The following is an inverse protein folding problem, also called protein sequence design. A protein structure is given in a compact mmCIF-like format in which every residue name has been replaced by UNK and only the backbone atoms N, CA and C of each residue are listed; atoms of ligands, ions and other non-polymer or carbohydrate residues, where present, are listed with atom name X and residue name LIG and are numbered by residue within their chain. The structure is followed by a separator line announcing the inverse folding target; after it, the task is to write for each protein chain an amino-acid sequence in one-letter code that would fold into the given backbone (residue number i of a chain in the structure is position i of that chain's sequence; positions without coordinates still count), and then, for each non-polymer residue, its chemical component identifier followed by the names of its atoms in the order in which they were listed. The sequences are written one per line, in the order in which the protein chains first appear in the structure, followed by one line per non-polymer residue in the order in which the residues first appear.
data_IF_446709903922
#
_entry.id   IF_446709903922
#
_cell.length_a   1.000
_cell.length_b   1.000
_cell.length_c   1.000
_cell.angle_alpha   90.00
_cell.angle_beta   90.00
_cell.angle_gamma   90.00
#
_symmetry.space_group_name_H-M   'P 1'
#
loop_
_entity.id
_entity.type
_entity.pdbx_description
1 polymer ?
#
# COMPACT_ATOMS: atom_id res chain seq x y z
N UNK A 1 -26.49 11.15 18.90
CA UNK A 1 -25.81 12.01 17.59
C UNK A 1 -25.97 13.12 17.75
N UNK A 2 -24.96 13.60 17.61
CA UNK A 2 -24.36 15.08 18.59
C UNK A 2 -24.99 16.17 17.46
N UNK A 3 -25.45 16.98 18.32
CA UNK A 3 -26.16 18.38 18.57
C UNK A 3 -25.67 19.40 17.39
N UNK A 4 -25.89 19.67 16.36
CA UNK A 4 -24.80 21.01 15.18
C UNK A 4 -25.12 21.83 15.10
N UNK A 5 -24.26 22.81 15.06
CA UNK A 5 -24.86 24.35 14.88
C UNK A 5 -25.89 24.54 13.81
N UNK A 6 -26.83 25.00 14.65
CA UNK A 6 -28.08 25.76 13.76
C UNK A 6 -27.74 26.72 12.51
N UNK A 7 -28.01 26.55 11.39
CA UNK A 7 -27.80 27.24 10.22
C UNK A 7 -28.93 28.25 9.35
N UNK A 8 -28.62 29.31 9.44
CA UNK A 8 -29.09 30.68 8.90
C UNK A 8 -29.08 31.24 7.95
N UNK A 9 -29.72 32.21 8.14
CA UNK A 9 -29.68 33.14 6.61
C UNK A 9 -28.21 33.68 6.85
N UNK A 10 -27.26 34.42 5.75
CA UNK A 10 -26.43 34.52 5.51
C UNK A 10 -25.09 33.37 5.96
N UNK A 11 -25.55 32.13 6.34
CA UNK A 11 -24.29 30.92 6.98
C UNK A 11 -23.80 31.14 5.52
N UNK A 12 -22.57 30.35 5.17
CA UNK A 12 -21.81 30.16 4.75
C UNK A 12 -21.91 29.03 3.78
N UNK A 13 -21.82 28.46 2.42
CA UNK A 13 -21.37 27.04 2.13
C UNK A 13 -20.30 26.58 1.53
N UNK A 14 -19.47 25.96 1.78
CA UNK A 14 -17.95 25.52 1.02
C UNK A 14 -18.38 23.65 0.91
N UNK A 15 -17.20 23.43 -0.77
CA UNK A 15 -16.75 22.14 -0.65
C UNK A 15 -15.39 21.90 -0.02
N UNK A 16 -15.44 20.46 0.26
CA UNK A 16 -14.25 20.37 0.98
C UNK A 16 -13.10 20.33 -0.25
N UNK A 17 -11.63 19.84 0.38
CA UNK A 17 -10.57 20.10 -0.99
C UNK A 17 -10.38 18.53 -1.15
N UNK A 18 -11.32 17.61 -0.93
CA UNK A 18 -11.41 16.15 -1.19
C UNK A 18 -11.08 15.60 -2.47
N UNK A 19 -12.21 16.19 -3.76
CA UNK A 19 -12.29 15.76 -5.25
C UNK A 19 -11.09 15.90 -5.62
N UNK A 20 -10.10 17.36 -4.91
CA UNK A 20 -9.29 17.86 -5.86
C UNK A 20 -7.94 17.41 -5.30
N UNK A 21 -7.99 16.97 -4.02
CA UNK A 21 -6.93 16.19 -3.42
C UNK A 21 -6.75 14.73 -4.36
N UNK A 22 -7.96 14.03 -4.13
CA UNK A 22 -7.89 12.55 -4.86
C UNK A 22 -7.99 12.44 -6.55
N UNK A 23 -8.02 13.79 -7.18
CA UNK A 23 -7.81 13.89 -8.43
C UNK A 23 -5.97 13.68 -8.68
N UNK A 24 -5.60 14.63 -7.91
CA UNK A 24 -4.20 14.97 -7.74
C UNK A 24 -3.15 13.74 -7.28
N UNK A 25 -3.87 12.94 -6.58
CA UNK A 25 -3.63 11.71 -5.66
C UNK A 25 -3.60 10.31 -7.24
N UNK A 26 -4.60 10.54 -7.51
CA UNK A 26 -4.97 9.30 -8.68
C UNK A 26 -4.24 9.48 -10.16
N UNK A 27 -3.80 11.27 -10.58
CA UNK A 27 -2.55 11.18 -11.25
C UNK A 27 -1.35 10.85 -10.65
N UNK A 28 -1.43 11.05 -9.67
CA UNK A 28 0.13 10.58 -8.76
C UNK A 28 0.44 9.19 -9.20
N UNK A 29 -0.90 8.40 -8.70
CA UNK A 29 -0.99 7.18 -8.65
C UNK A 29 -0.18 6.47 -10.26
N UNK A 30 -1.48 6.90 -11.03
CA UNK A 30 -1.17 6.30 -12.11
C UNK A 30 0.34 6.44 -12.86
N UNK A 31 1.06 7.32 -12.81
CA UNK A 31 2.28 7.79 -13.34
C UNK A 31 2.98 6.72 -12.32
N UNK A 32 3.24 6.49 -10.85
CA UNK A 32 3.79 5.78 -10.19
C UNK A 32 3.42 4.04 -11.03
N UNK A 33 2.23 3.80 -10.82
CA UNK A 33 1.80 2.43 -11.40
C UNK A 33 2.06 1.90 -13.02
N UNK A 34 2.27 2.96 -13.82
CA UNK A 34 2.96 2.99 -15.52
C UNK A 34 4.75 2.92 -14.97
N UNK A 35 5.08 3.72 -13.99
CA UNK A 35 6.42 2.97 -13.99
C UNK A 35 6.67 1.75 -13.40
N UNK A 36 6.25 1.20 -13.10
CA UNK A 36 5.92 -0.15 -12.05
C UNK A 36 5.86 -1.01 -12.93
N UNK A 37 4.48 -1.30 -14.07
CA UNK A 37 4.94 -1.63 -15.43
C UNK A 37 6.17 -1.47 -16.07
N UNK A 38 6.65 -0.58 -16.17
CA UNK A 38 7.50 -0.12 -17.56
C UNK A 38 9.05 -1.08 -17.14
N UNK A 39 8.81 -1.87 -15.87
CA UNK A 39 9.83 -2.18 -14.97
C UNK A 39 9.41 -3.17 -15.17
N UNK A 40 8.31 -4.11 -15.27
CA UNK A 40 8.28 -5.79 -14.98
C UNK A 40 7.63 -6.25 -15.90
N UNK A 41 7.77 -5.84 -18.10
CA UNK A 41 7.17 -5.94 -18.80
C UNK A 41 7.53 -8.03 -19.32
N UNK A 42 5.71 -8.41 -18.55
CA UNK A 42 6.07 -9.67 -18.95
C UNK A 42 4.41 -9.93 -18.50
N UNK A 43 3.82 -9.28 -17.76
CA UNK A 43 2.73 -9.67 -16.90
C UNK A 43 0.91 -9.73 -17.53
N UNK A 44 0.83 -9.29 -18.68
CA UNK A 44 -0.48 -10.04 -19.62
C UNK A 44 -1.59 -9.00 -19.00
N UNK A 45 -1.73 -8.63 -17.64
CA UNK A 45 -3.16 -8.49 -16.94
C UNK A 45 -2.62 -8.01 -15.66
N UNK A 46 -1.72 -8.61 -14.60
CA UNK A 46 -1.52 -8.38 -13.86
C UNK A 46 -1.07 -6.43 -13.56
N UNK A 47 -0.44 -6.02 -15.03
CA UNK A 47 -0.09 -5.00 -15.51
C UNK A 47 -1.74 -3.64 -15.07
N UNK A 48 -2.43 -4.29 -15.73
CA UNK A 48 -3.61 -3.66 -15.20
C UNK A 48 -4.08 -3.25 -14.31
N UNK A 49 -4.33 -4.44 -13.68
CA UNK A 49 -4.44 -4.54 -12.00
C UNK A 49 -3.92 -3.72 -10.99
N UNK A 50 -2.57 -3.28 -11.02
CA UNK A 50 -1.28 -2.96 -10.75
C UNK A 50 -1.67 -1.24 -11.15
N UNK A 51 -2.30 -0.71 -11.97
CA UNK A 51 -2.26 0.43 -12.31
C UNK A 51 -3.58 0.95 -12.07
N UNK A 52 -4.67 -0.06 -11.58
CA UNK A 52 -5.83 0.23 -11.15
C UNK A 52 -5.63 0.52 -9.74
N UNK A 53 -4.83 -0.48 -9.25
CA UNK A 53 -4.52 0.04 -7.73
C UNK A 53 -3.68 0.71 -7.07
N UNK A 54 -3.24 1.23 -8.09
CA UNK A 54 -2.34 2.64 -7.77
C UNK A 54 -2.88 4.07 -7.70
N UNK A 55 -3.84 3.51 -8.94
CA UNK A 55 -4.67 4.92 -8.87
C UNK A 55 -4.99 5.13 -7.94
N UNK A 56 -6.37 3.92 -7.61
CA UNK A 56 -6.77 3.80 -6.52
C UNK A 56 -5.98 4.41 -5.06
N UNK A 57 -5.10 4.03 -4.82
CA UNK A 57 -4.17 3.89 -3.95
C UNK A 57 -3.86 5.35 -3.82
N UNK A 58 -3.02 5.80 -5.01
CA UNK A 58 -2.91 7.50 -5.25
C UNK A 58 -4.33 8.36 -4.58
N UNK A 59 -5.17 8.22 -5.19
CA UNK A 59 -6.43 9.03 -4.89
C UNK A 59 -6.93 8.97 -3.57
N UNK A 60 -6.97 7.67 -2.70
CA UNK A 60 -7.22 7.49 -1.65
C UNK A 60 -6.24 7.50 -0.39
N UNK A 61 -5.16 7.97 -0.80
CA UNK A 61 -3.75 8.31 0.12
C UNK A 61 -4.02 9.76 0.10
N UNK A 62 -4.14 10.68 -0.81
CA UNK A 62 -3.70 12.10 -1.11
C UNK A 62 -5.00 12.82 0.09
N UNK A 63 -6.34 12.17 -0.47
CA UNK A 63 -7.58 12.34 0.44
C UNK A 63 -7.32 12.45 2.16
N UNK A 64 -6.63 11.10 2.60
CA UNK A 64 -6.72 10.92 3.77
C UNK A 64 -5.52 12.28 4.42
N UNK A 65 -4.63 12.50 3.39
CA UNK A 65 -3.47 13.19 4.02
C UNK A 65 -4.25 14.64 4.23
N UNK A 66 -5.35 14.88 3.17
CA UNK A 66 -6.09 16.42 3.52
C UNK A 66 -6.90 16.32 3.94
N UNK A 67 -7.81 15.25 4.73
CA UNK A 67 -8.72 15.18 5.46
C UNK A 67 -8.16 15.13 6.98
N UNK A 68 -6.79 14.74 7.28
CA UNK A 68 -6.28 14.62 8.21
C UNK A 68 -5.55 15.90 8.56
N UNK A 69 -4.74 17.03 7.92
CA UNK A 69 -4.41 18.44 7.74
C UNK A 69 -5.95 19.15 8.00
N UNK A 70 -6.85 19.11 7.32
CA UNK A 70 -7.93 19.99 7.62
C UNK A 70 -8.42 19.74 9.03
N UNK A 71 -7.92 18.47 9.94
CA UNK A 71 -8.59 18.42 10.92
C UNK A 71 -7.59 18.60 11.76
N UNK A 72 -6.30 18.79 12.10
CA UNK A 72 -5.98 19.02 12.03
C UNK A 72 -5.10 20.29 12.63
N UNK A 73 -5.23 21.28 11.35
CA UNK A 73 -5.06 22.32 11.32
C UNK A 73 -6.41 23.64 11.51
N UNK A 74 -7.12 22.73 11.24
CA UNK A 74 -8.63 23.23 11.15
C UNK A 74 -8.46 24.33 9.89
N UNK A 75 -8.10 23.89 8.62
CA UNK A 75 -7.88 24.97 7.17
C UNK A 75 -9.44 25.33 7.07
N UNK A 76 -8.92 26.37 6.79
CA UNK A 76 -9.99 27.57 6.53
C UNK A 76 -10.78 26.65 5.10
N UNK A 77 -12.13 26.14 4.99
CA UNK A 77 -12.85 25.65 3.77
C UNK A 77 -13.42 26.87 3.15
N UNK A 78 -12.70 27.16 1.70
CA UNK A 78 -13.10 28.29 1.02
C UNK A 78 -14.99 28.25 0.75
N UNK A 79 -14.91 29.82 1.19
CA UNK A 79 -16.58 29.65 0.84
C UNK A 79 -16.96 29.69 -0.72
N UNK A 80 -17.53 29.09 -0.96
CA UNK A 80 -18.34 29.07 -2.11
C UNK A 80 -19.84 29.60 -2.51
N UNK A 81 -20.55 29.89 -1.50
CA UNK A 81 -21.69 30.50 -1.80
C UNK A 81 -22.21 30.95 0.13
N UNK A 82 -23.66 31.75 -0.34
CA UNK A 82 -24.15 32.19 0.94
C UNK A 82 -25.58 31.93 0.73
N UNK A 83 -26.06 31.46 1.68
CA UNK A 83 -27.72 31.04 2.30
C UNK A 83 -28.28 32.48 2.22
N UNK A 84 -29.27 32.20 1.45
CA UNK A 84 -29.97 33.56 1.21
C UNK A 84 -31.74 33.81 1.17
N UNK A 85 -32.35 32.55 1.35
CA UNK A 85 -33.50 32.50 1.47
C UNK A 85 -33.88 31.70 2.67
N UNK A 86 -34.76 31.98 3.91
CA UNK A 86 -35.04 31.48 5.25
C UNK A 86 -36.47 31.32 5.76
N UNK A 87 -36.92 30.55 6.73
CA UNK A 87 -38.32 30.97 7.42
C UNK A 87 -38.93 32.44 7.57
N UNK A 88 -39.95 32.53 7.31
CA UNK A 88 -40.44 33.89 7.29
C UNK A 88 -40.62 34.05 8.81
N UNK A 89 -41.21 33.18 9.93
CA UNK A 89 -41.37 33.57 11.55
C UNK A 89 -40.27 32.73 12.59
N UNK A 90 -39.35 32.33 12.09
CA UNK A 90 -38.58 31.18 12.93
C UNK A 90 -37.49 31.66 12.66
N UNK A 91 -36.48 32.61 14.23
CA UNK A 91 -35.45 33.46 14.09
C UNK A 91 -34.63 32.52 15.07
N UNK A 92 -33.07 32.58 14.71
CA UNK A 92 -31.82 31.33 15.93
C UNK A 92 -30.93 32.76 15.45
N UNK A 93 -30.61 33.36 16.46
CA UNK A 93 -29.98 34.62 17.06
C UNK A 93 -30.07 35.78 16.10
N UNK A 94 -31.37 35.98 16.00
CA UNK A 94 -32.08 36.90 15.03
C UNK A 94 -32.00 37.16 13.41
N UNK A 95 -31.29 35.94 13.07
CA UNK A 95 -31.13 35.45 11.79
C UNK A 95 -32.20 34.43 11.48
N UNK A 96 -33.20 34.48 10.00
CA UNK A 96 -33.90 33.45 9.66
C UNK A 96 -33.53 31.88 10.03
N UNK A 97 -34.18 31.47 10.07
CA UNK A 97 -33.65 29.94 10.30
C UNK A 97 -33.80 29.10 8.92
N UNK A 98 -33.07 27.79 8.58
CA UNK A 98 -32.86 27.76 7.36
C UNK A 98 -32.96 25.98 7.39
N UNK A 99 -34.00 25.54 6.58
CA UNK A 99 -34.76 24.66 6.20
C UNK A 99 -34.30 23.49 4.86
N UNK A 100 -34.27 22.62 4.97
CA UNK A 100 -33.93 21.61 4.38
C UNK A 100 -35.47 21.41 3.11
N UNK A 101 -35.72 21.33 2.00
CA UNK A 101 -36.40 21.02 0.66
C UNK A 101 -36.91 22.26 0.58
N UNK A 102 -36.88 23.56 1.17
CA UNK A 102 -37.54 25.03 0.78
C UNK A 102 -36.47 26.11 0.60
N UNK A 103 -35.23 26.29 1.46
CA UNK A 103 -34.29 27.40 1.56
C UNK A 103 -33.37 27.05 0.48
N UNK A 104 -32.91 28.21 0.50
CA UNK A 104 -31.59 28.20 -0.58
C UNK A 104 -30.26 28.99 -0.77
N UNK A 105 -29.20 28.89 -0.95
CA UNK A 105 -28.05 29.81 -1.49
C UNK A 105 -28.40 30.12 -3.21
N UNK A 106 -27.90 31.65 -2.89
CA UNK A 106 -28.45 32.13 -4.34
C UNK A 106 -26.99 32.07 -5.11
N UNK A 107 -25.95 31.07 -4.92
CA UNK A 107 -25.09 30.44 -5.79
C UNK A 107 -23.90 29.37 -5.45
N UNK A 108 -23.52 29.16 -5.63
CA UNK A 108 -22.60 27.71 -5.67
C UNK A 108 -20.76 28.40 -6.52
N UNK A 109 -19.90 28.51 -5.79
CA UNK A 109 -18.74 28.66 -7.26
C UNK A 109 -18.07 27.66 -7.36
N UNK A 110 -18.40 26.58 -6.87
CA UNK A 110 -17.92 25.05 -7.08
C UNK A 110 -16.38 24.72 -6.83
N UNK A 111 -15.95 25.90 -6.49
CA UNK A 111 -14.43 25.66 -6.13
C UNK A 111 -13.87 24.80 -4.94
N UNK A 112 -12.69 24.16 -4.76
CA UNK A 112 -11.62 24.08 -5.88
C UNK A 112 -12.15 23.36 -7.09
N UNK A 113 -13.01 22.35 -7.38
CA UNK A 113 -13.25 21.88 -8.49
C UNK A 113 -13.95 20.36 -8.29
N UNK A 114 -15.61 21.38 -7.62
CA UNK A 114 -16.66 19.85 -7.19
C UNK A 114 -17.37 19.71 -8.47
N UNK A 115 -17.88 21.39 -8.87
CA UNK A 115 -18.84 21.14 -10.24
C UNK A 115 -18.10 22.76 -10.76
N UNK A 116 -18.54 23.50 -12.16
CA UNK A 116 -18.67 24.51 -13.00
C UNK A 116 -19.26 25.46 -12.11
N UNK A 117 -19.47 26.64 -12.41
CA UNK A 117 -19.62 28.42 -11.65
C UNK A 117 -21.78 28.05 -11.55
N UNK A 118 -21.93 27.72 -11.01
CA UNK A 118 -23.95 27.53 -10.30
C UNK A 118 -24.00 28.71 -10.27
N UNK A 119 -24.41 29.86 -11.37
CA UNK A 119 -24.94 30.94 -10.83
C UNK A 119 -25.96 31.50 -10.37
N UNK A 120 -26.70 30.27 -9.95
CA UNK A 120 -28.78 29.94 -9.54
C UNK A 120 -28.95 30.08 -8.49
N UNK A 121 -29.93 29.96 -7.98
CA UNK A 121 -30.38 29.62 -6.15
C UNK A 121 -30.00 28.01 -6.40
N UNK A 122 -29.72 27.39 -5.26
CA UNK A 122 -29.06 25.83 -4.79
C UNK A 122 -29.63 25.33 -3.44
N UNK A 123 -30.41 24.97 -3.19
CA UNK A 123 -31.48 23.91 -2.72
C UNK A 123 -30.59 23.69 -1.42
N UNK A 124 -31.09 23.63 -0.30
CA UNK A 124 -30.81 22.90 0.63
C UNK A 124 -31.47 21.34 0.99
N UNK A 125 -30.74 20.09 0.56
CA UNK A 125 -30.75 19.21 0.03
C UNK A 125 -31.29 18.48 1.79
N UNK A 126 -30.25 18.29 2.70
CA UNK A 126 -30.45 18.03 3.86
C UNK A 126 -30.54 18.59 5.05
N UNK A 127 -31.30 18.00 5.91
CA UNK A 127 -31.33 18.55 7.46
C UNK A 127 -32.05 17.56 8.18
N UNK A 128 -32.73 17.96 9.77
CA UNK A 128 -32.77 16.99 11.04
C UNK A 128 -33.98 16.37 10.67
N UNK A 129 -33.76 15.10 11.14
CA UNK A 129 -35.42 14.19 11.04
C UNK A 129 -36.18 14.03 12.05
N UNK A 130 -35.64 15.13 12.84
CA UNK A 130 -35.89 15.20 14.36
C UNK A 130 -36.68 16.62 14.59
N UNK A 131 -36.20 17.51 14.31
CA UNK A 131 -36.09 19.15 14.35
C UNK A 131 -36.97 19.79 13.20
N UNK A 132 -37.99 20.26 13.19
CA UNK A 132 -38.88 21.07 12.20
C UNK A 132 -38.88 22.15 12.32
N UNK A 133 -38.95 22.90 11.31
CA UNK A 133 -39.23 24.47 11.21
C UNK A 133 -39.94 24.35 10.31
N UNK A 134 -41.19 25.22 10.29
CA UNK A 134 -42.73 25.80 9.45
C UNK A 134 -42.62 24.11 8.82
N UNK A 135 -42.46 22.87 9.55
CA UNK A 135 -42.82 21.74 9.52
C UNK A 135 -41.55 21.04 7.94
N UNK A 136 -40.78 21.68 7.89
CA UNK A 136 -39.73 21.12 7.02
C UNK A 136 -38.68 20.65 7.84
N UNK A 137 -38.01 19.71 7.54
CA UNK A 137 -36.67 19.12 8.35
C UNK A 137 -35.41 20.95 8.60
N UNK A 138 -35.56 21.00 9.92
CA UNK A 138 -34.37 22.28 10.33
C UNK A 138 -32.71 21.77 9.89
N UNK A 139 -32.16 22.53 8.64
CA UNK A 139 -30.80 22.35 8.19
C UNK A 139 -30.31 23.34 9.52
N UNK A 140 -28.48 22.81 9.31
CA UNK A 140 -27.57 22.39 10.40
C UNK A 140 -26.42 22.44 9.21
N UNK A 141 -25.28 23.10 10.19
CA UNK A 141 -23.73 22.46 9.99
C UNK A 141 -23.66 21.43 9.14
N UNK A 142 -22.76 21.24 8.39
CA UNK A 142 -22.42 20.19 7.34
C UNK A 142 -23.84 19.39 6.78
N UNK A 143 -25.29 19.79 6.75
CA UNK A 143 -26.61 19.67 5.97
C UNK A 143 -25.68 19.72 4.55
N UNK A 144 -25.89 19.28 3.62
CA UNK A 144 -25.57 19.13 2.27
C UNK A 144 -26.80 20.00 1.35
N UNK A 145 -26.10 20.77 0.17
CA UNK A 145 -27.12 21.83 -0.52
C UNK A 145 -27.48 19.87 -2.05
N UNK A 146 -27.74 20.56 -2.66
CA UNK A 146 -28.31 19.61 -3.62
C UNK A 146 -26.85 19.71 -5.16
N UNK A 147 -26.26 20.30 -4.94
CA UNK A 147 -24.71 20.44 -5.64
C UNK A 147 -23.62 19.79 -4.97
N UNK A 148 -23.92 19.29 -3.69
CA UNK A 148 -22.90 18.43 -2.76
C UNK A 148 -22.14 19.26 -2.08
N UNK A 149 -22.23 20.62 -1.79
CA UNK A 149 -21.72 21.84 -0.96
C UNK A 149 -22.35 21.43 0.73
N UNK A 150 -21.33 21.94 1.55
CA UNK A 150 -22.19 21.61 2.94
C UNK A 150 -22.24 23.31 3.15
N UNK A 151 -23.28 23.35 4.36
CA UNK A 151 -23.12 24.44 5.27
C UNK A 151 -21.98 24.45 6.20
N UNK A 152 -21.29 25.34 5.50
CA UNK A 152 -19.82 25.40 6.75
C UNK A 152 -20.12 26.31 7.78
N UNK A 153 -21.11 27.46 8.28
CA UNK A 153 -21.28 28.36 9.08
C UNK A 153 -22.15 27.93 9.62
N UNK A 154 -22.45 28.43 11.38
CA UNK A 154 -23.78 28.14 11.81
C UNK A 154 -23.98 29.16 13.48
N UNK A 155 -24.91 29.27 13.81
CA UNK A 155 -25.11 29.27 14.86
C UNK A 155 -23.63 28.91 16.00
N UNK A 156 -23.77 29.80 17.04
CA UNK A 156 -22.85 29.61 17.95
C UNK A 156 -23.11 29.02 19.28
N UNK A 157 -24.63 29.12 19.35
CA UNK A 157 -24.77 28.64 20.63
C UNK A 157 -26.27 28.19 20.42
N UNK A 158 -26.66 27.58 19.19
CA UNK A 158 -27.69 27.28 19.25
C UNK A 158 -27.34 26.09 18.27
N UNK A 159 -27.70 25.08 18.93
CA UNK A 159 -27.74 23.51 18.04
C UNK A 159 -28.97 22.59 17.79
N UNK A 160 -29.21 22.11 17.15
CA UNK A 160 -29.96 20.96 16.02
C UNK A 160 -29.74 19.82 15.98
N UNK A 161 -29.92 19.19 16.71
CA UNK A 161 -29.59 17.42 16.54
C UNK A 161 -30.62 16.37 15.87
N UNK A 162 -30.75 15.38 16.37
CA UNK A 162 -31.79 14.46 14.88
C UNK A 162 -30.16 14.12 13.65
N UNK A 163 -30.94 12.23 13.52
CA UNK A 163 -30.29 11.88 12.70
C UNK A 163 -30.50 12.97 11.24
N UNK A 164 -29.72 12.68 10.50
CA UNK A 164 -29.86 13.35 8.84
C UNK A 164 -30.68 12.76 7.86
N UNK A 165 -31.38 13.63 7.07
CA UNK A 165 -32.67 12.64 6.43
C UNK A 165 -32.21 14.29 5.16
N UNK A 166 -32.44 13.55 3.98
CA UNK A 166 -32.29 14.45 2.90
C UNK A 166 -33.61 13.94 1.83
N UNK A 167 -34.04 15.40 1.77
CA UNK A 167 -35.01 15.69 0.93
C UNK A 167 -34.94 16.11 -0.11
N UNK A 168 -34.18 16.25 -0.63
CA UNK A 168 -33.56 16.37 -1.55
C UNK A 168 -32.27 15.70 -2.72
N UNK A 169 -32.28 15.17 -3.83
CA UNK A 169 -30.97 14.54 -4.38
C UNK A 169 -29.85 15.45 -4.09
N UNK A 170 -28.96 14.58 -3.58
CA UNK A 170 -27.31 15.36 -3.62
C UNK A 170 -26.29 14.96 -4.59
N UNK A 171 -25.75 16.12 -5.28
CA UNK A 171 -24.82 15.65 -5.98
C UNK A 171 -23.56 15.14 -5.39
N UNK A 172 -23.44 14.28 -4.63
CA UNK A 172 -22.20 13.96 -3.82
C UNK A 172 -21.03 13.78 -4.35
N UNK A 173 -19.87 14.36 -5.34
CA UNK A 173 -18.93 13.68 -5.96
C UNK A 173 -17.99 13.71 -5.19
N UNK A 174 -17.68 13.97 -4.41
CA UNK A 174 -16.91 13.26 -3.50
C UNK A 174 -17.20 12.18 -2.85
N UNK A 175 -17.99 12.03 -2.10
CA UNK A 175 -18.59 10.69 -1.33
C UNK A 175 -18.10 9.83 -2.77
N UNK A 176 -19.28 9.82 -4.12
CA UNK A 176 -19.17 9.17 -4.91
C UNK A 176 -17.57 8.69 -5.81
N UNK A 177 -16.96 9.73 -5.55
CA UNK A 177 -15.39 9.73 -6.30
C UNK A 177 -14.52 8.86 -5.21
N UNK A 178 -15.01 8.83 -4.13
CA UNK A 178 -14.46 8.08 -3.06
C UNK A 178 -14.52 6.38 -2.76
N UNK A 179 -16.00 6.33 -3.11
CA UNK A 179 -16.55 4.62 -3.27
C UNK A 179 -15.78 4.24 -4.27
N UNK A 180 -16.25 5.05 -5.45
CA UNK A 180 -15.36 4.69 -6.60
C UNK A 180 -13.85 4.39 -6.71
N UNK A 181 -13.06 5.27 -5.91
CA UNK A 181 -11.59 4.67 -5.54
C UNK A 181 -11.38 3.66 -5.04
N UNK A 182 -11.85 3.03 -3.66
CA UNK A 182 -12.14 2.10 -3.04
C UNK A 182 -12.58 0.77 -3.89
N UNK A 183 -13.68 1.10 -4.37
CA UNK A 183 -13.91 -0.52 -5.40
C UNK A 183 -13.42 -0.63 -6.55
N UNK A 184 -12.60 0.32 -7.06
CA UNK A 184 -11.76 0.10 -7.94
C UNK A 184 -10.53 -0.57 -6.77
N UNK A 185 -9.85 -0.12 -5.96
CA UNK A 185 -8.78 -0.61 -5.03
C UNK A 185 -8.99 -2.04 -4.34
N UNK A 186 -10.18 -2.37 -4.78
CA UNK A 186 -10.89 -4.02 -4.48
C UNK A 186 -10.81 -4.87 -5.32
N UNK A 187 -11.44 -4.20 -6.44
CA UNK A 187 -11.45 -4.98 -7.35
C UNK A 187 -9.77 -4.99 -8.10
N UNK A 188 -9.12 -4.15 -8.24
CA UNK A 188 -7.51 -4.13 -8.67
C UNK A 188 -6.59 -5.27 -7.76
N UNK A 189 -6.95 -5.23 -6.09
CA UNK A 189 -6.78 -6.22 -5.60
C UNK A 189 -7.10 -7.62 -5.71
N UNK A 190 -8.67 -7.82 -5.88
CA UNK A 190 -9.05 -8.84 -6.10
C UNK A 190 -8.46 -9.47 -7.53
N UNK A 191 -8.29 -8.37 -8.38
CA UNK A 191 -7.54 -9.43 -10.36
C UNK A 191 -6.45 -9.48 -9.80
N UNK A 192 -5.38 -9.00 -8.77
CA UNK A 192 -4.21 -9.33 -8.75
C UNK A 192 -4.05 -10.21 -7.82
N UNK A 193 -4.82 -11.07 -7.11
CA UNK A 193 -5.15 -12.33 -6.03
C UNK A 193 -5.47 -13.32 -6.96
N UNK A 194 -6.31 -13.05 -8.14
CA UNK A 194 -6.96 -14.26 -8.89
C UNK A 194 -5.50 -14.74 -9.48
N UNK A 195 -4.63 -13.19 -10.23
CA UNK A 195 -3.82 -13.69 -11.19
C UNK A 195 -2.83 -14.15 -10.22
N UNK A 196 -2.15 -13.90 -9.19
CA UNK A 196 -1.67 -14.60 -8.42
C UNK A 196 -1.79 -16.13 -8.02
N UNK A 197 -2.98 -16.40 -7.95
CA UNK A 197 -4.02 -17.96 -7.58
C UNK A 197 -2.93 -18.84 -9.28
N UNK A 198 -3.30 -18.19 -10.24
CA UNK A 198 -3.25 -18.23 -11.45
C UNK A 198 -1.28 -19.05 -11.65
N UNK A 199 -0.72 -18.34 -11.21
CA UNK A 199 0.88 -18.08 -11.22
C UNK A 199 1.20 -19.23 -10.03
N UNK A 200 0.76 -19.40 -9.00
CA UNK A 200 0.85 -20.34 -8.72
C UNK A 200 0.78 -20.48 -6.65
N UNK A 201 0.75 -21.37 -5.96
CA UNK A 201 0.25 -20.64 -4.65
C UNK A 201 1.36 -20.34 -3.77
N UNK A 202 2.85 -20.78 -4.62
CA UNK A 202 3.78 -19.54 -3.87
C UNK A 202 3.61 -18.44 -4.25
N UNK A 203 3.36 -17.34 -5.17
CA UNK A 203 3.22 -16.24 -5.54
C UNK A 203 1.38 -15.80 -4.96
N UNK A 204 0.90 -16.88 -4.13
CA UNK A 204 -0.64 -16.11 -4.01
C UNK A 204 -0.36 -15.88 -2.58
N UNK A 205 0.61 -17.18 -1.71
CA UNK A 205 0.41 -16.85 -0.67
C UNK A 205 1.52 -15.80 -0.17
N UNK A 206 2.22 -15.79 -1.24
CA UNK A 206 3.33 -14.02 -1.00
C UNK A 206 2.51 -13.06 -0.83
N UNK A 207 1.77 -13.08 -2.10
CA UNK A 207 0.30 -11.60 -2.27
C UNK A 207 -0.42 -11.12 -1.15
N UNK A 208 -1.03 -12.62 -0.09
CA UNK A 208 -2.06 -12.24 0.65
C UNK A 208 -0.97 -12.50 1.81
N UNK A 209 0.32 -12.52 2.19
CA UNK A 209 1.04 -12.31 3.21
C UNK A 209 1.65 -10.89 3.71
N UNK A 210 1.75 -10.19 2.00
CA UNK A 210 2.07 -8.88 1.95
C UNK A 210 1.41 -7.81 1.94
N UNK A 211 0.10 -7.99 1.27
CA UNK A 211 -1.34 -7.51 1.82
C UNK A 211 -1.65 -7.43 2.62
N UNK A 212 -1.84 -8.49 3.93
CA UNK A 212 -1.96 -8.71 5.07
C UNK A 212 -0.92 -7.82 5.97
N UNK A 213 0.51 -7.54 5.83
CA UNK A 213 1.46 -7.13 6.40
C UNK A 213 1.33 -5.41 6.32
N UNK A 214 0.79 -5.17 4.69
CA UNK A 214 0.37 -3.69 4.63
C UNK A 214 -0.83 -3.12 5.67
N UNK A 215 -1.62 -4.71 5.60
CA UNK A 215 -3.48 -3.77 6.22
C UNK A 215 -2.75 -3.80 7.82
N UNK A 216 -2.12 -4.57 8.46
CA UNK A 216 -1.91 -4.46 9.35
C UNK A 216 -0.96 -3.60 9.96
N UNK A 217 -0.13 -2.94 9.25
CA UNK A 217 1.17 -2.19 8.95
C UNK A 217 0.27 -0.62 9.22
N UNK A 218 -0.97 -0.55 8.67
CA UNK A 218 -1.73 0.76 8.33
C UNK A 218 -2.71 0.79 9.45
N UNK A 219 -3.39 -0.51 10.02
CA UNK A 219 -4.34 -0.50 11.19
C UNK A 219 -3.61 -0.05 12.66
N UNK A 220 -2.18 -0.37 12.81
CA UNK A 220 -1.12 0.42 13.53
C UNK A 220 -0.92 1.76 13.26
N UNK A 221 -0.62 2.20 12.21
CA UNK A 221 -0.68 3.44 12.25
C UNK A 221 -1.62 4.38 12.53
N UNK A 222 -2.95 4.13 12.18
CA UNK A 222 -3.94 4.44 12.20
C UNK A 222 -3.97 4.19 13.70
N UNK A 223 -4.01 3.81 14.79
CA UNK A 223 -4.16 2.98 16.10
C UNK A 223 -3.16 4.37 16.83
N UNK A 224 -2.00 4.23 16.62
CA UNK A 224 -0.90 5.25 16.45
C UNK A 224 -1.25 6.92 16.28
N UNK A 225 -2.19 6.87 15.81
CA UNK A 225 -2.51 8.77 15.16
C UNK A 225 -3.61 8.81 15.89
N UNK A 226 -4.71 7.93 16.46
CA UNK A 226 -5.77 8.32 16.82
C UNK A 226 -5.14 8.62 18.53
N UNK A 227 -4.32 8.27 18.93
CA UNK A 227 -3.39 8.31 20.15
C UNK A 227 -3.09 9.69 20.43
N UNK A 228 -2.30 10.09 19.19
CA UNK A 228 -2.07 11.89 19.17
C UNK A 228 -2.98 12.68 19.09
N UNK A 229 -3.86 12.34 18.49
CA UNK A 229 -4.99 13.16 18.29
C UNK A 229 -5.96 13.09 17.16
N UNK A 230 -6.71 14.45 17.10
CA UNK A 230 -8.16 14.10 16.12
C UNK A 230 -7.04 14.17 14.18
N UNK A 231 -7.65 13.01 13.45
CA UNK A 231 -6.95 14.21 12.22
C UNK A 231 -5.21 13.24 11.86
N UNK A 232 -4.68 12.94 12.84
CA UNK A 232 -3.39 12.10 12.71
C UNK A 232 -3.91 11.11 12.43
N UNK A 233 -4.84 9.79 12.25
CA UNK A 233 -4.94 8.86 11.45
C UNK A 233 -4.88 9.20 10.30
N UNK A 234 -5.87 9.92 10.23
CA UNK A 234 -6.14 10.31 8.50
C UNK A 234 -4.58 10.66 7.82
N UNK A 235 -4.37 11.33 8.66
CA UNK A 235 -2.32 12.10 7.71
C UNK A 235 -1.74 11.05 8.10
N UNK A 236 -1.63 10.04 8.80
CA UNK A 236 -0.09 8.91 8.67
C UNK A 236 -0.71 7.79 8.06
N UNK A 237 -1.70 7.58 7.69
CA UNK A 237 -2.32 6.75 6.82
C UNK A 237 -2.02 6.97 5.29
N UNK A 238 -2.85 7.98 5.31
CA UNK A 238 -2.49 8.91 4.06
C UNK A 238 -0.73 9.15 3.35
N UNK A 239 0.01 9.44 4.23
CA UNK A 239 1.32 9.59 4.08
C UNK A 239 2.20 8.29 3.77
N UNK A 240 1.39 7.29 4.89
CA UNK A 240 2.73 5.77 4.65
C UNK A 240 1.96 5.31 3.22
N UNK A 241 0.39 5.34 2.59
CA UNK A 241 0.00 5.17 1.86
C UNK A 241 0.83 5.34 0.23
N UNK A 242 0.90 7.02 0.35
CA UNK A 242 1.81 7.56 -0.47
C UNK A 242 3.26 7.13 -1.05
N UNK A 243 4.09 7.14 0.19
CA UNK A 243 5.44 6.48 0.22
C UNK A 243 5.50 5.25 -0.14
N UNK A 244 4.73 4.47 0.36
CA UNK A 244 4.76 2.85 -0.15
C UNK A 244 4.15 2.91 -1.63
N UNK A 245 3.03 3.78 -2.31
CA UNK A 245 3.20 3.87 -3.96
C UNK A 245 4.95 4.37 -4.54
N UNK A 246 5.45 5.32 -3.95
CA UNK A 246 6.24 5.77 -4.08
C UNK A 246 7.52 5.31 -4.42
N UNK A 247 7.89 3.95 -3.76
CA UNK A 247 8.94 3.14 -3.29
C UNK A 247 8.85 2.26 -4.04
N UNK A 248 7.59 1.42 -4.89
CA UNK A 248 7.37 0.51 -5.74
C UNK A 248 7.89 0.54 -6.91
N UNK A 249 8.09 1.45 -7.66
CA UNK A 249 9.04 1.57 -8.83
C UNK A 249 10.29 1.21 -8.68
N UNK A 250 10.81 1.63 -6.77
CA UNK A 250 12.16 1.39 -6.72
C UNK A 250 12.52 0.02 -6.22
N UNK A 251 11.77 -0.57 -5.68
CA UNK A 251 11.48 -1.98 -5.60
C UNK A 251 11.37 -3.09 -6.06
N UNK A 252 10.51 -2.57 -7.18
CA UNK A 252 10.53 -3.63 -8.71
C UNK A 252 11.87 -3.46 -9.32
N UNK A 253 12.31 -2.38 -9.18
CA UNK A 253 13.48 -1.90 -10.30
C UNK A 253 14.80 -2.47 -9.36
N UNK A 254 14.84 -3.12 -7.99
CA UNK A 254 16.23 -3.82 -7.52
C UNK A 254 16.03 -5.21 -7.66
N UNK A 255 14.50 -5.83 -7.67
CA UNK A 255 13.97 -6.88 -8.20
C UNK A 255 14.09 -7.97 -9.60
N UNK A 256 14.67 -7.09 -10.88
CA UNK A 256 14.88 -7.39 -11.81
C UNK A 256 16.37 -7.33 -11.71
N UNK A 257 17.45 -8.36 -12.35
CA UNK A 257 18.65 -8.62 -12.86
C UNK A 257 19.02 -7.78 -14.24
N UNK A 258 19.88 -6.53 -13.79
CA UNK A 258 20.15 -5.36 -15.30
C UNK A 258 21.88 -6.30 -15.93
N UNK A 259 21.31 -7.24 -17.17
CA UNK A 259 22.62 -7.04 -17.91
C UNK A 259 22.87 -6.13 -18.68
N UNK A 260 24.02 -6.27 -18.66
CA UNK A 260 25.31 -5.37 -20.18
C UNK A 260 24.23 -5.27 -21.01
N UNK A 261 25.02 -4.37 -21.72
CA UNK A 261 24.52 -4.19 -23.21
C UNK A 261 25.26 -5.41 -24.20
N UNK A 262 24.08 -5.92 -24.87
CA UNK A 262 24.11 -7.07 -25.67
C UNK A 262 24.21 -8.25 -25.45
N UNK A 263 23.87 -8.67 -23.34
CA UNK A 263 24.50 -9.71 -22.90
C UNK A 263 22.55 -9.96 -22.66
N UNK A 264 22.18 -11.32 -22.59
CA UNK A 264 20.59 -11.70 -22.11
C UNK A 264 20.93 -12.68 -21.24
N UNK A 265 19.63 -13.28 -20.51
CA UNK A 265 19.93 -14.89 -19.48
C UNK A 265 19.70 -15.47 -20.33
N UNK A 266 19.28 -15.31 -21.63
CA UNK A 266 19.62 -17.15 -22.17
C UNK A 266 20.72 -17.31 -22.97
N UNK A 267 22.05 -16.27 -23.36
CA UNK A 267 22.91 -16.35 -23.67
C UNK A 267 24.20 -17.07 -22.20
N UNK A 268 23.50 -16.61 -20.87
CA UNK A 268 24.05 -17.25 -19.82
C UNK A 268 24.03 -18.75 -19.40
N UNK A 269 22.24 -19.01 -19.65
CA UNK A 269 22.09 -20.07 -19.69
C UNK A 269 22.09 -21.29 -20.66
N UNK A 270 22.49 -20.48 -22.23
CA UNK A 270 22.81 -21.33 -23.10
C UNK A 270 24.34 -22.19 -23.17
N UNK A 271 25.29 -21.36 -21.89
CA UNK A 271 26.70 -21.47 -22.06
C UNK A 271 26.50 -22.81 -20.62
N UNK A 272 27.68 -24.18 -21.21
CA UNK A 272 27.35 -25.40 -19.84
C UNK A 272 28.39 -25.05 -18.78
N UNK A 273 27.48 -25.80 -18.14
CA UNK A 273 28.09 -25.70 -16.69
C UNK A 273 29.92 -25.42 -16.39
N UNK A 274 30.34 -24.88 -15.87
CA UNK A 274 32.01 -24.99 -15.87
C UNK A 274 32.30 -23.79 -16.54
N UNK A 275 31.88 -23.26 -17.55
CA UNK A 275 32.49 -22.40 -18.56
C UNK A 275 31.11 -20.83 -18.44
N UNK A 276 30.39 -20.79 -17.41
CA UNK A 276 29.96 -19.71 -17.25
C UNK A 276 30.67 -18.73 -16.68
N UNK A 277 30.54 -17.22 -16.95
CA UNK A 277 31.62 -15.95 -16.96
C UNK A 277 31.04 -15.87 -15.46
N UNK A 278 31.64 -14.77 -14.52
CA UNK A 278 31.39 -14.49 -13.34
C UNK A 278 30.34 -13.22 -13.30
N UNK A 279 28.81 -13.17 -12.64
CA UNK A 279 28.41 -12.25 -12.35
C UNK A 279 28.37 -11.38 -12.97
N UNK A 280 30.06 -10.63 -12.63
CA UNK A 280 30.32 -9.04 -12.55
C UNK A 280 30.44 -8.54 -14.00
N UNK A 281 30.42 -9.78 -14.90
CA UNK A 281 31.37 -9.87 -16.51
C UNK A 281 29.76 -9.10 -17.38
N UNK A 282 28.62 -9.87 -16.73
CA UNK A 282 27.17 -9.73 -17.63
C UNK A 282 26.22 -8.93 -16.87
N UNK A 283 26.62 -8.51 -15.39
CA UNK A 283 25.59 -8.04 -14.61
C UNK A 283 26.46 -6.36 -14.51
N UNK A 284 25.03 -5.66 -14.51
CA UNK A 284 25.45 -3.81 -14.50
C UNK A 284 26.19 -3.75 -12.83
N UNK A 285 27.01 -3.17 -13.08
CA UNK A 285 28.07 -2.98 -11.44
C UNK A 285 26.99 -2.32 -10.44
N UNK A 286 25.83 -1.57 -10.92
CA UNK A 286 24.97 -1.22 -10.15
C UNK A 286 24.07 -1.94 -9.68
N UNK A 287 23.53 -2.80 -10.31
CA UNK A 287 22.84 -4.13 -10.03
C UNK A 287 23.56 -5.25 -9.01
N UNK A 288 24.85 -5.49 -9.47
CA UNK A 288 25.28 -5.96 -8.33
C UNK A 288 25.73 -5.46 -6.65
N UNK A 289 26.36 -4.31 -6.63
CA UNK A 289 26.05 -3.85 -5.06
C UNK A 289 25.28 -3.22 -4.45
N UNK A 290 23.89 -3.14 -5.61
CA UNK A 290 22.26 -3.68 -4.91
C UNK A 290 21.78 -4.60 -4.40
N UNK A 291 22.15 -5.65 -5.47
CA UNK A 291 21.85 -6.82 -4.40
C UNK A 291 22.40 -7.64 -3.64
N UNK A 292 23.96 -7.31 -3.25
CA UNK A 292 24.79 -7.85 -2.32
C UNK A 292 24.20 -7.15 -1.44
N UNK A 293 24.28 -5.29 -1.10
CA UNK A 293 23.75 -4.83 -0.13
C UNK A 293 22.65 -5.44 1.19
N UNK A 294 21.67 -6.46 0.11
CA UNK A 294 20.46 -7.07 1.30
C UNK A 294 21.34 -8.07 2.10
N UNK A 295 22.63 -8.43 1.92
CA UNK A 295 22.79 -9.27 2.81
C UNK A 295 24.12 -8.66 4.21
N UNK A 296 24.01 -7.03 4.36
CA UNK A 296 24.28 -6.18 4.64
C UNK A 296 23.97 -6.04 6.44
N UNK A 297 22.68 -7.05 6.54
CA UNK A 297 22.61 -7.04 7.72
C UNK A 297 22.63 -8.56 8.23
N UNK A 298 23.63 -9.66 7.39
CA UNK A 298 23.69 -10.79 7.85
C UNK A 298 22.89 -11.75 6.35
N UNK A 299 23.45 -13.29 6.28
CA UNK A 299 22.54 -14.20 5.78
C UNK A 299 22.22 -15.18 6.40
N UNK A 300 21.11 -16.06 5.97
CA UNK A 300 20.85 -17.76 6.16
C UNK A 300 20.60 -18.28 5.51
N UNK A 301 21.17 -19.44 6.05
CA UNK A 301 20.90 -20.73 4.38
C UNK A 301 20.12 -21.71 5.66
N UNK A 302 19.05 -22.68 5.15
CA UNK A 302 18.74 -23.74 5.45
C UNK A 302 19.29 -25.18 5.72
N UNK A 303 19.57 -25.95 6.21
CA UNK A 303 19.86 -27.75 6.14
C UNK A 303 19.30 -28.51 7.14
N UNK A 304 19.20 -29.83 6.72
CA UNK A 304 19.48 -30.29 7.88
C UNK A 304 20.38 -30.91 9.00
N UNK A 305 20.00 -30.50 10.35
CA UNK A 305 20.96 -31.08 11.47
C UNK A 305 21.99 -32.03 11.07
N UNK A 306 21.44 -32.77 10.33
CA UNK A 306 22.63 -34.41 9.70
C UNK A 306 22.78 -33.77 8.46
N UNK A 307 22.76 -32.73 7.68
CA UNK A 307 23.84 -32.44 6.67
C UNK A 307 24.46 -31.85 7.37
N UNK A 308 24.43 -31.19 8.20
CA UNK A 308 25.43 -29.68 8.95
C UNK A 308 26.05 -30.71 9.94
N UNK A 309 25.74 -31.46 10.42
CA UNK A 309 27.03 -32.37 11.34
C UNK A 309 28.10 -33.38 10.23
N UNK A 310 27.48 -33.69 9.59
CA UNK A 310 28.24 -34.42 8.26
C UNK A 310 29.04 -33.85 7.24
N UNK A 311 29.13 -32.51 7.11
CA UNK A 311 29.20 -32.24 5.72
C UNK A 311 29.92 -30.70 6.06
N UNK A 312 29.34 -29.95 7.26
CA UNK A 312 29.54 -28.60 7.24
C UNK A 312 28.56 -27.66 6.36
N UNK A 313 28.46 -26.88 6.47
CA UNK A 313 27.90 -25.69 5.64
C UNK A 313 28.04 -25.77 4.04
N UNK A 314 29.18 -25.99 3.60
CA UNK A 314 30.08 -25.88 2.45
C UNK A 314 29.59 -27.19 1.29
N UNK A 315 29.35 -27.09 0.18
CA UNK A 315 29.65 -27.98 -0.67
C UNK A 315 30.89 -28.59 -0.99
N UNK A 316 31.11 -29.21 -2.17
CA UNK A 316 32.65 -30.24 -2.71
C UNK A 316 33.49 -29.54 -3.02
N UNK A 317 32.70 -27.95 -3.76
CA UNK A 317 33.47 -26.89 -4.05
C UNK A 317 34.62 -26.53 -3.26
N UNK A 318 33.58 -26.25 -1.95
CA UNK A 318 33.84 -25.27 -0.79
C UNK A 318 32.84 -24.25 -0.65
N UNK A 319 31.78 -23.98 -1.88
CA UNK A 319 31.11 -22.98 -1.82
C UNK A 319 29.82 -23.29 -0.87
N UNK A 320 28.77 -22.03 -0.34
CA UNK A 320 27.73 -22.16 0.35
C UNK A 320 26.84 -21.24 -0.19
N UNK A 321 25.95 -21.34 -0.79
CA UNK A 321 24.55 -20.86 -1.22
C UNK A 321 23.81 -20.29 0.26
N UNK A 322 23.15 -19.12 -0.07
CA UNK A 322 23.02 -18.21 1.02
C UNK A 322 21.74 -17.17 0.49
N UNK A 323 20.89 -17.12 1.45
CA UNK A 323 19.68 -16.15 1.10
C UNK A 323 19.90 -14.52 2.51
N UNK A 324 19.20 -13.74 2.10
CA UNK A 324 19.13 -12.47 3.19
C UNK A 324 18.39 -12.71 4.36
N UNK A 325 19.45 -12.10 5.68
CA UNK A 325 18.57 -12.98 6.88
C UNK A 325 17.02 -12.13 7.28
N UNK A 326 17.08 -11.40 6.49
CA UNK A 326 14.85 -10.80 6.35
C UNK A 326 14.46 -11.15 5.71
N UNK A 327 14.92 -11.81 4.59
CA UNK A 327 14.21 -12.80 3.76
C UNK A 327 13.88 -14.34 4.59
N UNK A 328 14.63 -15.15 4.94
CA UNK A 328 14.82 -16.15 5.90
C UNK A 328 13.80 -16.01 7.31
N UNK A 329 13.93 -14.44 7.91
CA UNK A 329 12.82 -14.30 8.68
C UNK A 329 11.50 -13.92 8.23
N UNK A 330 11.53 -13.75 7.77
CA UNK A 330 10.07 -13.61 6.85
C UNK A 330 9.14 -14.91 6.42
N UNK A 331 10.04 -15.62 5.54
CA UNK A 331 9.95 -17.15 5.56
C UNK A 331 9.66 -17.96 6.31
N UNK A 332 10.26 -17.89 7.75
CA UNK A 332 9.86 -18.76 8.80
C UNK A 332 8.43 -18.23 9.47
N UNK A 333 8.29 -17.04 9.66
CA UNK A 333 7.09 -15.42 9.97
C UNK A 333 6.00 -16.38 9.39
N UNK A 334 6.03 -16.82 8.01
CA UNK A 334 5.18 -17.02 7.20
C UNK A 334 4.59 -18.33 7.43
N UNK A 335 5.77 -19.76 7.49
CA UNK A 335 5.64 -20.72 7.97
C UNK A 335 4.54 -21.18 9.21
N UNK A 336 4.89 -20.34 10.04
CA UNK A 336 4.05 -20.16 11.02
C UNK A 336 4.28 -21.37 12.15
N UNK A 337 5.49 -22.09 11.68
CA UNK A 337 5.59 -23.28 12.76
C UNK A 337 4.86 -24.59 11.82
N UNK A 338 4.53 -24.52 10.59
CA UNK A 338 4.07 -25.93 9.83
C UNK A 338 4.75 -26.10 8.94
N UNK A 339 6.04 -27.34 9.27
CA UNK A 339 6.42 -28.16 8.51
C UNK A 339 6.36 -28.30 6.69
N UNK A 340 5.10 -28.63 6.44
CA UNK A 340 4.97 -28.69 4.95
C UNK A 340 5.14 -27.83 4.12
N UNK A 341 4.63 -26.51 5.01
CA UNK A 341 4.87 -25.11 4.19
C UNK A 341 6.01 -24.46 4.16
N UNK A 342 6.77 -24.88 5.19
CA UNK A 342 8.36 -24.80 5.25
C UNK A 342 8.85 -25.87 4.04
N UNK A 343 8.91 -26.47 4.01
CA UNK A 343 9.06 -27.75 2.97
C UNK A 343 8.69 -26.94 1.32
N UNK A 344 7.74 -26.50 0.94
CA UNK A 344 7.21 -26.01 -0.01
C UNK A 344 8.05 -24.51 -0.31
N UNK A 345 8.16 -23.82 0.54
CA UNK A 345 8.89 -22.29 0.69
C UNK A 345 10.62 -22.89 0.51
N UNK A 346 11.01 -23.89 0.85
CA UNK A 346 12.58 -24.24 0.49
C UNK A 346 12.71 -25.11 -0.71
N UNK A 347 11.67 -25.42 -1.49
CA UNK A 347 11.62 -26.56 -2.56
C UNK A 347 12.19 -27.43 -1.82
N UNK A 348 11.79 -28.38 -0.60
CA UNK A 348 12.13 -29.79 -0.40
C UNK A 348 11.26 -30.52 -0.67
N UNK A 349 11.66 -31.80 -0.67
CA UNK A 349 10.62 -32.93 -1.11
C UNK A 349 9.61 -33.06 -0.16
N UNK A 350 8.34 -33.19 -0.53
CA UNK A 350 7.14 -33.57 0.35
C UNK A 350 7.90 -34.76 1.65
N UNK A 351 7.53 -34.83 2.74
CA UNK A 351 7.76 -35.54 3.63
C UNK A 351 9.29 -35.22 4.37
N UNK A 352 10.31 -34.09 3.78
CA UNK A 352 11.83 -34.07 4.46
C UNK A 352 11.87 -34.01 5.68
N UNK A 353 11.03 -32.90 6.12
CA UNK A 353 11.20 -32.38 7.45
C UNK A 353 10.41 -33.49 8.59
N UNK A 354 9.38 -34.61 8.11
CA UNK A 354 9.34 -35.39 9.16
C UNK A 354 9.93 -36.62 10.11
N UNK A 355 11.04 -36.88 9.54
CA UNK A 355 12.23 -37.29 10.19
C UNK A 355 13.93 -36.83 10.36
N UNK A 356 13.69 -35.70 9.58
CA UNK A 356 14.88 -34.80 9.99
C UNK A 356 14.63 -33.36 10.62
N UNK A 357 15.46 -32.78 11.55
CA UNK A 357 15.45 -31.56 12.25
C UNK A 357 16.03 -30.81 11.19
N UNK A 358 15.38 -29.74 10.71
CA UNK A 358 16.06 -28.40 10.09
C UNK A 358 16.62 -27.33 10.67
N UNK A 359 17.76 -26.93 10.37
CA UNK A 359 18.11 -25.97 11.29
C UNK A 359 18.11 -24.53 10.14
N UNK A 360 18.03 -23.57 11.19
CA UNK A 360 18.58 -22.13 10.26
C UNK A 360 20.28 -21.93 10.48
N UNK A 361 20.54 -21.68 9.69
CA UNK A 361 22.35 -21.43 10.06
C UNK A 361 22.34 -19.46 9.69
N UNK A 362 22.67 -18.77 10.50
CA UNK A 362 22.93 -17.46 10.64
C UNK A 362 24.20 -17.08 10.53
N UNK A 363 24.77 -16.45 9.63
CA UNK A 363 25.89 -16.10 9.01
C UNK A 363 25.95 -14.39 9.18
N UNK A 364 26.38 -13.49 10.48
CA UNK A 364 26.07 -12.15 10.42
C UNK A 364 27.39 -11.41 9.63
N UNK A 365 28.16 -12.32 9.37
CA UNK A 365 29.48 -11.34 8.07
C UNK A 365 29.56 -11.66 7.17
N UNK A 366 28.37 -12.01 6.23
CA UNK A 366 29.06 -13.05 5.05
C UNK A 366 29.92 -12.33 4.44
N UNK A 367 29.83 -10.87 4.02
CA UNK A 367 31.15 -10.37 3.02
C UNK A 367 32.30 -10.46 3.16
N UNK A 368 33.18 -11.00 4.77
CA UNK A 368 34.26 -11.29 5.26
C UNK A 368 34.63 -12.14 4.66
N UNK A 369 33.49 -13.23 3.93
CA UNK A 369 33.33 -14.79 3.27
C UNK A 369 33.31 -14.79 1.80
N UNK A 370 33.86 -14.17 0.98
CA UNK A 370 33.50 -13.21 -0.28
C UNK A 370 32.43 -13.39 -0.75
N UNK A 371 31.49 -13.11 -0.19
CA UNK A 371 29.92 -12.83 -0.93
C UNK A 371 29.68 -12.59 -2.07
N UNK A 372 29.37 -13.13 -2.72
CA UNK A 372 29.40 -12.84 -4.58
C UNK A 372 28.41 -13.31 -4.93
N UNK A 373 27.65 -12.69 -6.60
CA UNK A 373 25.97 -13.31 -7.06
C UNK A 373 27.02 -14.58 -7.21
N UNK A 374 26.23 -15.88 -7.54
CA UNK A 374 26.58 -16.60 -7.87
C UNK A 374 26.31 -16.88 -9.46
N UNK A 375 27.72 -17.60 -10.09
CA UNK A 375 27.93 -18.00 -11.55
C UNK A 375 27.21 -18.75 -11.85
N UNK A 376 26.34 -19.85 -11.54
CA UNK A 376 26.17 -20.81 -11.61
C UNK A 376 27.10 -22.35 -11.99
N UNK A 377 28.35 -22.19 -11.98
CA UNK A 377 29.23 -23.19 -11.81
C UNK A 377 29.55 -23.65 -10.41
N UNK A 378 28.79 -23.12 -9.39
CA UNK A 378 28.84 -23.49 -8.53
C UNK A 378 28.38 -25.31 -7.93
N UNK A 379 29.18 -25.85 -7.30
CA UNK A 379 28.50 -27.21 -6.96
C UNK A 379 27.14 -27.24 -6.64
N UNK A 380 26.61 -26.33 -5.92
CA UNK A 380 25.06 -26.40 -5.84
C UNK A 380 24.09 -25.87 -6.70
N UNK A 381 24.67 -25.52 -7.50
CA UNK A 381 23.90 -24.78 -8.77
C UNK A 381 23.19 -25.75 -9.36
N UNK A 382 21.95 -26.36 -9.38
CA UNK A 382 21.08 -27.28 -9.89
C UNK A 382 20.51 -26.69 -11.48
N UNK A 383 19.70 -27.34 -12.05
CA UNK A 383 19.09 -27.12 -13.80
C UNK A 383 18.01 -25.94 -13.17
N UNK A 384 17.55 -25.83 -12.20
CA UNK A 384 16.85 -24.59 -11.72
C UNK A 384 17.55 -23.60 -11.40
N UNK A 385 18.89 -22.79 -11.66
CA UNK A 385 19.82 -22.24 -11.73
C UNK A 385 19.34 -20.96 -12.38
N UNK A 386 19.04 -19.90 -12.23
CA UNK A 386 19.02 -18.69 -13.12
C UNK A 386 20.22 -17.52 -12.72
N UNK A 387 20.73 -16.87 -13.79
CA UNK A 387 21.67 -15.78 -13.49
C UNK A 387 21.07 -14.52 -12.72
N UNK A 388 21.59 -14.01 -12.14
CA UNK A 388 21.25 -12.93 -11.27
C UNK A 388 21.57 -12.67 -10.14
N UNK A 389 21.72 -13.93 -9.12
CA UNK A 389 21.49 -14.30 -7.63
C UNK A 389 19.94 -14.22 -7.17
N UNK A 390 19.10 -14.42 -7.97
CA UNK A 390 17.31 -14.84 -7.86
C UNK A 390 17.43 -16.30 -8.25
N UNK A 391 16.23 -16.94 -6.72
CA UNK A 391 15.62 -17.91 -7.44
C UNK A 391 14.73 -17.84 -8.35
N UNK A 392 13.69 -18.73 -9.01
CA UNK A 392 12.72 -18.73 -9.92
C UNK A 392 11.67 -18.33 -9.15
N UNK A 393 11.89 -18.32 -7.73
CA UNK A 393 10.51 -18.01 -7.11
C UNK A 393 10.84 -16.08 -6.58
N UNK A 394 11.72 -15.52 -7.13
CA UNK A 394 12.40 -14.96 -6.70
C UNK A 394 12.88 -14.28 -5.61
N UNK A 395 13.37 -14.53 -4.54
CA UNK A 395 13.95 -14.60 -3.59
C UNK A 395 15.56 -14.28 -4.14
N UNK A 396 16.24 -13.41 -3.07
CA UNK A 396 17.55 -13.04 -3.26
C UNK A 396 18.53 -14.45 -3.04
N UNK A 397 19.69 -14.41 -3.85
CA UNK A 397 20.68 -15.95 -3.34
C UNK A 397 22.22 -14.52 -3.39
N UNK A 398 23.07 -15.50 -3.31
CA UNK A 398 24.25 -15.36 -2.79
C UNK A 398 24.95 -16.69 -2.82
N UNK A 399 26.58 -16.29 -3.16
CA UNK A 399 27.18 -17.54 -2.52
C UNK A 399 28.47 -16.98 -1.69
N UNK A 400 28.69 -17.21 -0.80
CA UNK A 400 30.11 -17.04 -0.07
C UNK A 400 30.93 -18.66 -0.17
N UNK A 401 32.09 -18.34 -0.07
CA UNK A 401 32.98 -19.25 0.05
C UNK A 401 33.09 -19.93 1.98
N UNK A 402 33.01 -20.92 2.29
CA UNK A 402 32.18 -21.90 3.14
C UNK A 402 33.24 -23.01 3.07
N UNK A 403 34.11 -23.29 2.49
CA UNK A 403 35.13 -24.28 3.09
C UNK A 403 36.27 -24.14 3.58
N UNK A 404 36.47 -22.70 4.28
CA UNK A 404 37.01 -22.24 5.14
C UNK A 404 36.46 -22.15 6.41
N UNK A 405 35.58 -21.67 6.70
CA UNK A 405 34.45 -21.23 7.69
C UNK A 405 34.87 -21.59 9.00
N UNK A 406 35.01 -20.76 9.72
CA UNK A 406 35.29 -21.31 11.22
C UNK A 406 33.97 -21.27 12.00
N UNK A 407 33.84 -22.88 12.75
CA UNK A 407 32.93 -22.31 13.54
C UNK A 407 31.98 -21.15 14.44
N UNK A 408 32.75 -20.16 14.79
CA UNK A 408 32.53 -19.06 15.20
C UNK A 408 31.87 -17.84 14.25
N UNK A 409 32.12 -18.15 12.91
CA UNK A 409 31.37 -17.44 11.95
C UNK A 409 30.19 -17.49 11.59
N UNK A 410 29.27 -18.54 12.13
CA UNK A 410 27.81 -18.45 11.87
C UNK A 410 27.20 -18.99 13.37
N UNK A 411 26.02 -18.82 13.70
CA UNK A 411 25.60 -20.07 14.29
C UNK A 411 24.39 -20.66 13.90
N UNK A 412 24.24 -21.72 14.55
CA UNK A 412 22.89 -22.32 13.52
C UNK A 412 21.99 -22.71 15.03
N UNK A 413 20.63 -22.79 14.48
CA UNK A 413 19.12 -22.94 15.16
C UNK A 413 18.23 -23.37 15.11
N UNK A 414 18.28 -24.98 15.92
CA UNK A 414 17.10 -25.69 15.44
C UNK A 414 15.98 -24.94 15.33
N UNK A 415 14.77 -25.59 14.32
CA UNK A 415 13.42 -24.81 13.49
C UNK A 415 12.73 -25.83 14.72
N UNK A 416 12.15 -25.76 15.59
CA UNK A 416 10.66 -26.86 16.18
C UNK A 416 9.88 -26.57 15.33
N UNK A 417 8.91 -27.38 14.71
CA UNK A 417 7.56 -27.57 14.48
C UNK A 417 7.04 -28.76 14.77
#
# INVERSE_FOLDING_TARGET
MDAQAAARLGDEIAHGFGVMSMIAGAVAGALIGAAVIAATVATGGVAVAIMAGSVAAGGLSMFQIVKGLNTLFNLPEPTTGKLLKGSFNVYINGLNAMRAGEDIASSCTGFPMSHPMWPFPVLIAEGSATVFINGKPAARLHSKMVCGAHIKSGSPNTFIGGPTVSVAFVLDIEGWMHSGLELMGLLAAGAALVMAAMVGLAVLVEFVVIGGLVLGGMTLLGELGDRLGPGYRDLLQGVAGMAMLGLSPKMARLATPKYKLGVTEADILAMPKGSRPNADTYLSPKYVSEHLAQFDKGASRFMTKSNLDKYGIAQRDGTSFIMPKHEADQLLANAKGDPRALEQALGLPKNTLDNSTLVRIDIPAPKDLNLRIPSGNEAGANELWIPGGKLPTGSSEAVIDAGSIAPTDFSWTPLGF
#
